data_IF_733029286644
#
_entry.id   IF_733029286644
#
_cell.length_a   1.000
_cell.length_b   1.000
_cell.length_c   1.000
_cell.angle_alpha   90.00
_cell.angle_beta   90.00
_cell.angle_gamma   90.00
#
_symmetry.space_group_name_H-M   'P 1'
#
loop_
_entity.id
_entity.type
_entity.pdbx_description
1 polymer ?
#
# COMPACT_ATOMS: atom_id res chain seq x y z
N UNK A 1 5.44 7.79 3.54
CA UNK A 1 4.48 7.39 3.09
C UNK A 1 3.94 6.09 3.77
N UNK A 2 2.53 5.86 4.53
CA UNK A 2 2.09 5.27 5.08
C UNK A 2 2.10 3.46 3.96
N UNK A 3 2.66 3.42 2.68
CA UNK A 3 2.28 2.37 2.46
C UNK A 3 0.32 1.76 2.10
N UNK A 4 -0.51 2.75 1.69
CA UNK A 4 -1.53 2.70 1.60
C UNK A 4 -2.32 2.65 0.02
N UNK A 5 -2.97 1.37 -0.15
CA UNK A 5 -3.52 0.83 -1.60
C UNK A 5 -4.51 1.79 -1.47
N UNK A 6 -5.25 2.55 -3.22
CA UNK A 6 -6.33 2.71 -3.30
C UNK A 6 -6.44 2.58 -4.69
N UNK A 7 -7.74 2.67 -5.39
CA UNK A 7 -8.00 2.43 -6.61
C UNK A 7 -8.50 3.94 -7.36
N UNK A 8 -8.04 4.44 -8.09
CA UNK A 8 -8.16 5.79 -9.23
C UNK A 8 -8.55 5.56 -10.28
N UNK A 9 -9.55 6.31 -10.98
CA UNK A 9 -9.87 6.06 -12.05
C UNK A 9 -8.74 6.74 -13.37
N UNK A 10 -8.38 6.26 -14.23
CA UNK A 10 -7.40 5.87 -15.27
C UNK A 10 -7.32 7.44 -15.91
N UNK A 11 -8.74 8.05 -16.72
CA UNK A 11 -8.97 9.53 -17.20
C UNK A 11 -8.70 10.55 -16.16
N UNK A 12 -8.76 10.41 -14.58
CA UNK A 12 -8.46 11.86 -13.66
C UNK A 12 -6.52 11.83 -13.62
N UNK A 13 -6.29 12.67 -13.50
CA UNK A 13 -4.63 13.39 -12.91
C UNK A 13 -4.81 12.69 -11.33
N UNK A 14 -3.18 11.50 -11.32
CA UNK A 14 -3.18 11.30 -9.58
C UNK A 14 -2.87 12.11 -8.97
N UNK A 15 -2.98 12.53 -7.69
CA UNK A 15 -3.26 13.45 -6.78
C UNK A 15 -1.70 13.17 -6.22
N UNK A 16 -1.48 14.58 -6.04
CA UNK A 16 0.18 15.13 -5.27
C UNK A 16 0.37 13.90 -4.23
N UNK A 17 1.25 13.35 -4.17
CA UNK A 17 1.97 12.63 -2.97
C UNK A 17 1.35 11.33 -3.69
N UNK A 18 0.51 10.78 -4.17
CA UNK A 18 0.35 9.29 -4.63
C UNK A 18 1.12 8.98 -5.79
N UNK A 19 1.13 7.66 -6.17
CA UNK A 19 1.70 6.94 -7.28
C UNK A 19 1.36 5.83 -8.11
N UNK A 20 1.12 6.10 -9.63
CA UNK A 20 0.26 4.55 -10.31
C UNK A 20 1.46 3.56 -10.15
N UNK A 21 1.19 2.10 -9.67
CA UNK A 21 1.47 1.05 -9.28
C UNK A 21 1.72 -0.21 -10.66
N UNK A 22 1.43 1.01 -11.79
CA UNK A 22 0.68 -0.08 -13.05
C UNK A 22 -0.20 -1.25 -13.16
N UNK A 23 -0.78 -1.48 -11.99
CA UNK A 23 -2.45 -2.29 -11.87
C UNK A 23 -3.23 -1.11 -12.94
N UNK A 24 -3.90 -2.03 -13.81
CA UNK A 24 -4.88 -1.14 -14.49
C UNK A 24 -6.10 -2.24 -14.74
N UNK A 25 -7.11 -2.05 -15.17
CA UNK A 25 -8.36 -2.33 -15.09
C UNK A 25 -9.93 -2.25 -14.82
N UNK A 26 -11.02 -3.43 -14.57
CA UNK A 26 -11.97 -2.85 -14.25
C UNK A 26 -11.89 -2.66 -12.46
N UNK A 27 -12.98 -2.36 -11.84
CA UNK A 27 -13.22 -1.68 -10.16
C UNK A 27 -13.00 -3.43 -9.59
N UNK A 28 -13.27 -4.59 -9.89
CA UNK A 28 -12.76 -5.61 -9.06
C UNK A 28 -11.91 -5.92 -9.50
N UNK A 29 -10.78 -6.26 -10.28
CA UNK A 29 -9.33 -6.49 -10.68
C UNK A 29 -8.67 -5.70 -9.85
N UNK A 30 -8.48 -4.68 -10.05
CA UNK A 30 -7.85 -3.81 -8.65
C UNK A 30 -8.36 -3.71 -7.42
N UNK A 31 -9.36 -4.17 -7.16
CA UNK A 31 -9.34 -4.01 -5.98
C UNK A 31 -8.73 -5.64 -5.25
N UNK A 32 -8.92 -6.51 -6.23
CA UNK A 32 -8.63 -8.21 -5.64
C UNK A 32 -7.24 -7.50 -5.69
N UNK A 33 -6.11 -6.83 -6.84
CA UNK A 33 -4.56 -6.61 -6.78
C UNK A 33 -4.36 -6.09 -5.35
N UNK A 34 -5.17 -4.96 -4.90
CA UNK A 34 -4.75 -4.50 -3.77
C UNK A 34 -4.82 -5.42 -2.39
N UNK A 35 -6.25 -6.18 -2.44
CA UNK A 35 -6.25 -7.69 -1.49
C UNK A 35 -4.95 -8.26 -1.40
N UNK A 36 -4.29 -8.69 -3.07
CA UNK A 36 -2.85 -9.71 -2.48
C UNK A 36 -1.83 -8.70 -2.37
N UNK A 37 -1.57 -7.63 -2.61
CA UNK A 37 -0.54 -7.03 -2.39
C UNK A 37 -0.53 -6.22 -0.99
N UNK A 38 -1.46 -5.74 -0.88
CA UNK A 38 -1.79 -5.21 0.75
C UNK A 38 -2.13 -6.45 2.02
N UNK A 39 -1.30 -7.01 2.15
CA UNK A 39 -0.87 -8.34 2.85
C UNK A 39 -0.72 -8.01 4.23
N UNK A 40 -0.11 -6.89 5.01
CA UNK A 40 -0.25 -6.23 6.03
C UNK A 40 -0.67 -4.92 5.93
N UNK A 41 -1.34 -4.71 6.01
CA UNK A 41 -1.72 -3.39 6.52
C UNK A 41 -1.80 -2.52 8.07
N UNK A 42 -0.77 -2.56 8.46
CA UNK A 42 0.01 -2.10 9.78
C UNK A 42 0.51 -0.69 9.17
N UNK A 43 0.56 0.54 9.87
CA UNK A 43 1.41 1.58 8.82
C UNK A 43 2.68 1.26 9.30
N UNK A 44 3.61 1.69 8.55
CA UNK A 44 5.03 1.14 7.94
C UNK A 44 5.91 1.72 9.27
N UNK A 45 5.46 2.86 10.13
CA UNK A 45 5.85 3.15 11.42
C UNK A 45 5.87 2.34 12.56
N UNK A 46 4.68 1.67 12.54
CA UNK A 46 4.16 0.24 13.30
C UNK A 46 5.04 -0.35 13.04
N UNK A 47 5.51 -1.35 12.04
CA UNK A 47 6.16 -2.06 11.39
C UNK A 47 7.81 -1.95 11.78
N UNK A 48 8.51 -0.53 11.53
CA UNK A 48 9.22 -0.29 11.92
C UNK A 48 9.65 -0.79 13.18
N UNK A 49 9.00 0.09 14.42
CA UNK A 49 8.83 0.07 15.93
C UNK A 49 8.97 -1.58 16.16
N UNK A 50 8.11 -2.33 15.79
CA UNK A 50 8.52 -3.82 15.92
C UNK A 50 9.69 -4.73 15.60
N UNK A 51 10.14 -4.39 14.54
CA UNK A 51 11.71 -4.52 14.09
C UNK A 51 12.66 -4.49 15.17
N UNK A 52 12.74 -2.77 14.96
CA UNK A 52 13.73 -2.27 16.39
C UNK A 52 13.53 -3.52 17.78
N UNK A 53 12.47 -3.02 18.16
CA UNK A 53 12.09 -3.78 19.44
C UNK A 53 12.04 -5.48 19.39
N UNK A 54 12.39 -6.35 17.89
CA UNK A 54 12.76 -7.39 18.12
C UNK A 54 14.28 -8.16 18.18
N UNK A 55 15.42 -6.61 17.68
CA UNK A 55 17.00 -6.18 17.39
C UNK A 55 17.09 -6.15 19.06
N UNK A 56 16.90 -5.59 19.54
CA UNK A 56 17.14 -5.35 20.99
C UNK A 56 16.62 -6.59 21.64
N UNK A 57 15.84 -7.30 21.47
CA UNK A 57 16.01 -8.71 22.11
C UNK A 57 16.73 -9.97 22.14
N UNK A 58 18.05 -9.75 21.05
CA UNK A 58 18.81 -11.14 20.77
C UNK A 58 20.37 -9.97 21.81
#
# INVERSE_FOLDING_TARGET
HEEQYSIWPEYKDIPKGWRSVGKTGLKGECLTYIKDVWTDMRPLSLRRQMAEVGAGRA
#
